data_IF_527538687304
#
_entry.id   IF_527538687304
#
_cell.length_a   1.000
_cell.length_b   1.000
_cell.length_c   1.000
_cell.angle_alpha   90.00
_cell.angle_beta   90.00
_cell.angle_gamma   90.00
#
_symmetry.space_group_name_H-M   'P 1'
#
loop_
_entity.id
_entity.type
_entity.pdbx_description
1 polymer ?
#
# COMPACT_ATOMS: atom_id res chain seq x y z
N UNK A 1 -9.10 24.31 10.61
CA UNK A 1 -8.67 23.54 11.75
C UNK A 1 -8.40 22.17 12.31
N UNK A 2 -6.99 21.94 12.61
CA UNK A 2 -6.59 20.98 12.69
C UNK A 2 -7.43 20.19 13.12
N UNK A 3 -7.67 19.00 12.98
CA UNK A 3 -8.67 17.64 13.29
C UNK A 3 -7.69 16.66 14.71
N UNK A 4 -7.63 16.77 15.65
CA UNK A 4 -6.60 15.98 16.80
C UNK A 4 -7.81 15.10 17.00
N UNK A 5 -7.10 13.50 16.78
CA UNK A 5 -7.57 12.55 17.58
C UNK A 5 -7.86 12.33 19.27
N UNK A 6 -8.30 11.81 19.88
CA UNK A 6 -8.31 11.78 21.22
C UNK A 6 -6.92 11.15 21.86
N UNK A 7 -6.22 10.32 20.88
CA UNK A 7 -4.45 10.11 21.42
C UNK A 7 -3.83 10.91 21.08
N UNK A 8 -4.15 12.42 20.93
CA UNK A 8 -3.81 13.85 20.99
C UNK A 8 -2.77 13.97 19.61
N UNK A 9 -2.85 12.78 18.34
CA UNK A 9 -2.17 12.87 17.39
C UNK A 9 -3.09 13.99 16.38
N UNK A 10 -2.51 14.53 15.37
CA UNK A 10 -3.06 15.72 14.30
C UNK A 10 -3.43 14.81 13.13
N UNK A 11 -4.42 14.96 12.83
CA UNK A 11 -4.87 14.26 11.21
C UNK A 11 -4.51 15.60 10.56
N UNK A 12 -3.07 15.12 9.47
CA UNK A 12 -2.68 15.65 8.62
C UNK A 12 -3.80 16.51 7.51
N UNK A 13 -4.87 16.50 7.53
CA UNK A 13 -5.29 16.54 6.27
C UNK A 13 -6.50 17.22 7.01
N UNK A 14 -7.23 18.02 5.94
CA UNK A 14 -8.97 18.17 5.88
C UNK A 14 -9.81 16.94 5.90
N UNK A 15 -10.46 16.68 7.04
CA UNK A 15 -11.53 15.29 7.10
C UNK A 15 -12.83 15.83 6.11
N UNK A 16 -13.71 14.48 5.50
CA UNK A 16 -14.60 15.03 4.88
C UNK A 16 -16.17 14.54 5.88
N UNK A 17 -15.64 14.17 6.95
CA UNK A 17 -16.95 13.78 7.80
C UNK A 17 -16.06 12.50 8.69
N UNK A 18 -16.17 11.98 8.15
CA UNK A 18 -15.59 10.62 8.94
C UNK A 18 -14.00 10.01 8.44
N UNK A 19 -13.10 9.88 9.35
CA UNK A 19 -11.61 9.65 9.06
C UNK A 19 -11.22 9.09 10.03
N UNK A 20 -10.33 7.96 9.90
CA UNK A 20 -9.02 7.27 10.78
C UNK A 20 -7.77 8.05 11.04
N UNK A 21 -7.61 7.87 12.39
CA UNK A 21 -6.46 8.26 12.94
C UNK A 21 -4.79 7.47 12.46
N UNK A 22 -4.04 7.90 12.03
CA UNK A 22 -3.12 7.28 11.51
C UNK A 22 -2.13 6.55 12.36
N UNK A 23 -2.52 6.79 13.80
CA UNK A 23 -1.18 6.79 14.57
C UNK A 23 -2.28 5.49 15.95
N UNK A 24 -3.57 5.72 15.52
CA UNK A 24 -4.60 4.45 16.74
C UNK A 24 -5.59 3.77 16.08
N UNK A 25 -5.58 4.27 14.80
CA UNK A 25 -7.00 3.83 13.90
C UNK A 25 -8.14 3.69 14.17
N UNK A 26 -8.42 4.46 14.91
CA UNK A 26 -9.90 5.04 15.69
C UNK A 26 -10.39 5.72 14.60
N UNK A 27 -11.55 5.35 14.57
CA UNK A 27 -12.95 6.24 13.28
C UNK A 27 -13.09 7.33 14.21
N UNK A 28 -13.06 8.68 13.44
CA UNK A 28 -13.64 9.90 14.26
C UNK A 28 -14.21 10.22 13.33
N UNK A 29 -15.01 11.33 13.54
CA UNK A 29 -15.66 12.20 12.31
C UNK A 29 -16.00 13.90 13.08
N UNK A 30 -15.62 14.32 12.35
CA UNK A 30 -16.15 15.89 12.45
C UNK A 30 -16.62 16.72 11.79
N UNK A 31 -17.68 15.79 10.91
CA UNK A 31 -19.04 17.18 10.32
C UNK A 31 -20.01 17.52 11.54
N UNK A 32 -20.88 18.61 11.00
CA UNK A 32 -21.77 19.14 11.54
C UNK A 32 -22.47 17.95 11.85
N UNK A 33 -24.00 18.24 12.54
CA UNK A 33 -24.89 16.88 12.74
C UNK A 33 -25.45 16.59 11.90
N UNK A 34 -25.47 15.35 11.82
CA UNK A 34 -26.08 14.82 10.39
C UNK A 34 -27.25 14.68 10.80
N UNK A 35 -28.67 15.27 9.89
CA UNK A 35 -30.03 15.03 10.39
C UNK A 35 -30.36 13.51 9.77
N UNK A 36 -30.20 12.65 10.95
CA UNK A 36 -30.22 10.79 10.30
C UNK A 36 -31.90 10.85 9.67
N UNK A 37 -32.69 11.38 9.22
CA UNK A 37 -33.66 11.21 8.05
C UNK A 37 -32.67 10.20 7.26
N UNK A 38 -33.65 9.23 6.49
CA UNK A 38 -33.10 7.74 5.98
C UNK A 38 -32.26 8.40 4.86
N UNK A 39 -31.09 8.78 4.95
CA UNK A 39 -30.24 9.12 3.89
C UNK A 39 -29.89 7.97 2.70
N UNK A 40 -30.29 7.78 1.56
CA UNK A 40 -30.47 6.77 0.51
C UNK A 40 -28.41 6.44 0.57
N UNK A 41 -28.18 4.96 0.22
CA UNK A 41 -26.87 4.81 0.17
C UNK A 41 -26.60 5.05 -1.15
N UNK A 42 -25.66 5.26 -1.96
CA UNK A 42 -25.18 5.94 -2.82
C UNK A 42 -24.35 4.61 -3.28
N UNK A 43 -25.01 4.28 -4.64
CA UNK A 43 -24.91 2.88 -5.20
C UNK A 43 -23.32 2.84 -5.76
N UNK A 44 -22.46 1.68 -5.60
CA UNK A 44 -21.26 1.34 -6.17
C UNK A 44 -20.95 1.94 -7.33
N UNK A 45 -22.02 1.90 -8.69
CA UNK A 45 -21.90 2.21 -9.83
C UNK A 45 -21.93 3.95 -10.06
N UNK A 46 -22.94 4.40 -9.14
CA UNK A 46 -22.83 5.95 -9.36
C UNK A 46 -21.57 7.09 -8.64
N UNK A 47 -21.34 6.07 -7.47
CA UNK A 47 -20.40 6.63 -6.62
C UNK A 47 -18.59 6.35 -7.71
N UNK A 48 -18.78 6.02 -8.66
CA UNK A 48 -17.15 5.26 -9.48
C UNK A 48 -18.04 6.71 -10.84
N UNK A 49 -19.25 6.49 -11.10
CA UNK A 49 -19.47 8.45 -11.95
C UNK A 49 -19.27 9.07 -11.91
N UNK A 50 -19.61 9.55 -10.27
CA UNK A 50 -19.24 10.83 -9.96
C UNK A 50 -18.39 10.99 -9.81
N UNK A 51 -17.43 9.82 -8.94
CA UNK A 51 -15.34 10.18 -9.34
C UNK A 51 -15.09 10.78 -10.90
N UNK A 52 -15.61 9.92 -11.77
CA UNK A 52 -15.67 9.94 -13.04
C UNK A 52 -15.58 11.25 -13.48
N UNK A 53 -16.63 11.53 -13.40
CA UNK A 53 -17.55 13.52 -14.08
C UNK A 53 -16.81 14.42 -13.04
N UNK A 54 -16.47 14.38 -11.96
CA UNK A 54 -15.79 15.46 -11.07
C UNK A 54 -16.75 15.52 -10.40
N UNK A 55 -17.83 15.06 -9.90
CA UNK A 55 -19.12 15.67 -8.86
C UNK A 55 -18.93 15.58 -7.53
N UNK A 56 -19.05 16.69 -6.77
CA UNK A 56 -18.83 16.67 -5.25
C UNK A 56 -20.04 15.81 -4.77
N UNK A 57 -20.05 14.85 -3.96
CA UNK A 57 -20.96 13.99 -2.71
C UNK A 57 -20.43 13.70 -1.69
N UNK A 58 -19.35 14.46 -1.17
CA UNK A 58 -18.78 14.30 0.08
C UNK A 58 -19.88 14.12 1.26
N UNK A 59 -20.56 14.94 1.05
CA UNK A 59 -21.88 15.35 2.37
C UNK A 59 -23.08 14.00 2.14
N UNK A 60 -22.98 13.45 1.14
CA UNK A 60 -23.93 12.39 0.73
C UNK A 60 -23.58 11.21 1.06
N UNK A 61 -22.08 10.98 0.96
CA UNK A 61 -21.65 9.66 0.89
C UNK A 61 -21.39 9.85 2.57
N UNK A 62 -20.76 11.03 3.21
CA UNK A 62 -21.19 11.06 4.70
C UNK A 62 -22.32 10.21 5.26
N UNK A 63 -23.62 11.25 4.61
CA UNK A 63 -24.65 10.91 5.20
C UNK A 63 -25.13 9.63 5.31
N UNK A 64 -24.74 8.99 4.09
CA UNK A 64 -24.98 7.16 3.99
C UNK A 64 -24.56 6.58 4.68
N UNK A 65 -23.26 6.63 4.83
CA UNK A 65 -22.59 6.47 6.20
C UNK A 65 -22.55 6.22 7.60
N UNK A 66 -23.10 7.46 8.10
CA UNK A 66 -23.83 7.77 9.29
C UNK A 66 -25.48 7.11 9.38
N UNK A 67 -26.12 7.17 8.39
CA UNK A 67 -27.82 6.52 8.11
C UNK A 67 -27.55 4.96 8.02
N UNK A 68 -26.42 4.32 7.65
CA UNK A 68 -26.41 2.80 7.12
C UNK A 68 -25.03 2.44 7.77
N UNK A 69 -24.48 2.40 8.85
CA UNK A 69 -23.35 2.00 9.00
C UNK A 69 -22.64 0.70 8.63
N UNK A 70 -23.31 -0.22 8.79
CA UNK A 70 -23.28 -1.78 8.19
C UNK A 70 -23.71 -1.98 6.82
N UNK A 71 -23.57 -1.16 5.79
CA UNK A 71 -23.57 -0.95 4.46
C UNK A 71 -21.97 -0.48 3.89
N UNK A 72 -21.74 -1.79 3.31
CA UNK A 72 -20.34 -1.67 2.54
C UNK A 72 -20.69 -0.67 1.83
N UNK A 73 -21.38 -0.83 0.46
CA UNK A 73 -21.39 0.49 -0.24
C UNK A 73 -21.02 1.87 0.48
N UNK A 74 -21.90 2.22 1.53
CA UNK A 74 -21.78 3.72 2.16
C UNK A 74 -20.24 4.05 2.42
N UNK A 75 -19.48 2.73 2.56
CA UNK A 75 -18.30 2.82 3.17
C UNK A 75 -17.57 3.20 2.05
N UNK A 76 -17.54 1.97 0.88
CA UNK A 76 -17.04 2.63 -0.23
C UNK A 76 -17.04 3.83 -0.81
N UNK A 77 -18.57 4.26 -0.97
CA UNK A 77 -18.62 6.02 -1.01
C UNK A 77 -18.09 6.89 -0.91
N UNK A 78 -17.62 6.94 0.81
CA UNK A 78 -16.54 7.76 1.55
C UNK A 78 -15.53 7.18 0.86
N UNK A 79 -14.79 5.91 0.66
CA UNK A 79 -13.26 5.99 -0.08
C UNK A 79 -13.13 6.57 -1.52
N UNK A 80 -14.21 6.70 -1.83
CA UNK A 80 -14.72 7.20 -3.43
C UNK A 80 -14.31 8.81 -2.96
N UNK A 81 -14.99 9.38 -2.36
CA UNK A 81 -15.09 10.77 -1.71
C UNK A 81 -13.56 10.98 -1.27
N UNK A 82 -12.50 10.57 -0.39
CA UNK A 82 -11.43 11.10 -0.52
C UNK A 82 -10.43 10.27 -1.45
N UNK A 83 -10.84 9.61 -2.54
CA UNK A 83 -9.83 9.63 -3.64
C UNK A 83 -10.14 10.91 -4.09
N UNK A 84 -11.27 11.34 -4.69
CA UNK A 84 -11.24 13.10 -4.99
C UNK A 84 -10.83 13.90 -4.58
N UNK A 85 -9.97 13.91 -3.42
CA UNK A 85 -9.28 14.66 -2.42
C UNK A 85 -7.84 14.70 -2.59
N UNK A 86 -7.51 13.32 -3.59
CA UNK A 86 -6.15 12.91 -3.83
C UNK A 86 -5.70 11.81 -2.37
N UNK A 87 -6.42 11.79 -1.27
CA UNK A 87 -6.55 10.79 0.02
C UNK A 87 -6.23 9.50 -0.01
N UNK A 88 -5.84 8.66 -1.30
CA UNK A 88 -5.77 7.13 -1.28
C UNK A 88 -5.81 6.34 0.28
N UNK A 89 -4.89 7.48 1.11
CA UNK A 89 -4.30 6.14 2.31
C UNK A 89 -5.91 6.66 2.93
N UNK A 90 -6.49 6.86 3.11
CA UNK A 90 -7.81 6.94 3.51
C UNK A 90 -8.70 6.28 3.02
N UNK A 91 -8.60 6.39 1.37
CA UNK A 91 -9.54 5.62 0.33
C UNK A 91 -8.99 3.90 0.99
N UNK A 92 -7.96 3.67 0.88
CA UNK A 92 -7.59 2.18 1.51
C UNK A 92 -8.37 1.59 2.64
N UNK A 93 -8.00 2.37 3.51
CA UNK A 93 -8.83 2.25 4.78
C UNK A 93 -10.13 1.88 4.75
N UNK A 94 -10.55 2.82 4.00
CA UNK A 94 -12.32 2.97 4.04
C UNK A 94 -13.05 1.42 3.16
N UNK A 95 -12.30 1.09 2.28
CA UNK A 95 -12.49 0.16 1.23
C UNK A 95 -12.03 -1.11 2.00
N UNK A 96 -10.73 -1.45 3.37
CA UNK A 96 -10.90 -2.71 3.97
C UNK A 96 -11.96 -2.45 4.87
N UNK A 97 -12.35 -1.31 5.60
CA UNK A 97 -14.00 -1.98 6.75
C UNK A 97 -15.08 -2.26 5.47
N UNK A 98 -15.29 -1.76 4.39
CA UNK A 98 -16.08 -2.18 3.58
C UNK A 98 -16.18 -3.64 3.14
N UNK A 99 -15.01 -3.76 3.21
CA UNK A 99 -14.28 -5.50 2.35
C UNK A 99 -15.03 -6.52 4.21
N UNK A 100 -14.75 -5.33 4.86
CA UNK A 100 -15.20 -6.30 6.34
C UNK A 100 -16.67 -6.57 6.29
N UNK A 101 -17.56 -5.55 5.89
CA UNK A 101 -18.93 -5.97 6.04
C UNK A 101 -19.71 -6.92 4.99
N UNK A 102 -18.93 -7.00 3.70
CA UNK A 102 -19.42 -8.06 3.17
C UNK A 102 -19.66 -9.62 3.84
N UNK A 103 -20.73 -9.80 3.74
CA UNK A 103 -21.15 -11.70 3.99
C UNK A 103 -20.74 -12.60 2.84
N UNK A 104 -20.73 -12.06 1.78
CA UNK A 104 -21.44 -12.84 0.80
C UNK A 104 -19.42 -13.15 -0.01
N UNK A 105 -18.93 -14.32 -0.10
CA UNK A 105 -17.71 -14.28 -1.10
C UNK A 105 -17.22 -13.87 -2.21
N UNK A 106 -18.48 -14.12 -2.89
CA UNK A 106 -18.55 -13.71 -4.23
C UNK A 106 -18.81 -12.57 -4.32
N UNK A 107 -19.58 -11.86 -3.62
CA UNK A 107 -19.63 -10.00 -3.77
C UNK A 107 -18.22 -9.45 -2.89
N UNK A 108 -17.68 -10.46 -1.98
CA UNK A 108 -16.44 -10.14 -1.42
C UNK A 108 -15.41 -9.70 -2.91
N UNK A 109 -15.05 -10.95 -3.81
CA UNK A 109 -14.37 -10.99 -4.90
C UNK A 109 -14.70 -10.08 -6.06
N UNK A 110 -15.72 -9.74 -6.09
CA UNK A 110 -16.50 -8.72 -6.86
C UNK A 110 -15.92 -7.37 -6.42
N UNK A 111 -16.04 -7.19 -5.18
CA UNK A 111 -15.40 -6.02 -4.52
C UNK A 111 -14.17 -5.50 -4.76
N UNK A 112 -13.01 -7.11 -4.53
CA UNK A 112 -11.71 -6.48 -4.45
C UNK A 112 -11.50 -6.39 -5.85
N UNK A 113 -11.93 -6.77 -6.84
CA UNK A 113 -11.07 -6.70 -7.89
C UNK A 113 -11.72 -4.94 -8.91
N UNK A 114 -13.33 -4.77 -7.86
CA UNK A 114 -13.60 -3.16 -8.00
C UNK A 114 -12.57 -2.27 -7.56
N UNK A 115 -12.41 -2.55 -6.67
CA UNK A 115 -11.33 -1.38 -5.84
C UNK A 115 -9.92 -1.09 -6.22
N UNK A 116 -9.13 -2.79 -6.86
CA UNK A 116 -7.97 -2.62 -7.84
C UNK A 116 -8.07 -1.64 -9.12
N UNK A 117 -9.50 -1.96 -9.67
CA UNK A 117 -9.90 -1.38 -11.03
C UNK A 117 -9.75 -0.09 -10.88
N UNK A 118 -10.42 0.93 -9.64
CA UNK A 118 -10.83 2.16 -9.12
C UNK A 118 -9.64 2.66 -8.75
N UNK A 119 -8.01 1.96 -8.14
CA UNK A 119 -7.13 2.22 -7.67
C UNK A 119 -6.03 2.88 -9.02
N UNK A 120 -6.14 1.87 -10.29
CA UNK A 120 -5.44 2.03 -11.22
C UNK A 120 -5.82 3.07 -11.95
N UNK A 121 -7.28 3.23 -11.91
CA UNK A 121 -8.00 4.41 -13.06
C UNK A 121 -7.58 5.94 -12.31
N UNK A 122 -7.78 5.51 -10.71
CA UNK A 122 -7.28 6.99 -10.02
C UNK A 122 -5.82 7.54 -9.65
N UNK A 123 -5.12 6.36 -9.79
CA UNK A 123 -3.65 6.97 -9.54
C UNK A 123 -3.02 7.31 -10.88
N UNK A 124 -3.06 6.55 -12.41
CA UNK A 124 -2.98 6.35 -13.57
C UNK A 124 -3.67 8.22 -14.15
N UNK A 125 -5.00 8.14 -13.59
CA UNK A 125 -5.65 9.59 -14.01
C UNK A 125 -5.06 10.91 -13.32
N UNK A 126 -4.45 10.41 -11.89
CA UNK A 126 -3.85 11.81 -11.60
C UNK A 126 -3.00 12.02 -11.66
N UNK A 127 -1.93 11.16 -12.03
CA UNK A 127 -0.68 11.23 -12.50
C UNK A 127 -0.34 12.04 -14.40
N UNK A 128 -1.03 11.33 -14.78
CA UNK A 128 -1.22 12.10 -16.33
C UNK A 128 -1.54 13.88 -15.97
N UNK A 129 -2.71 13.88 -15.20
CA UNK A 129 -3.32 15.65 -15.14
C UNK A 129 -1.90 16.26 -13.71
N UNK A 130 -0.62 15.71 -13.58
CA UNK A 130 0.38 16.24 -12.93
C UNK A 130 0.04 16.26 -11.38
N UNK A 131 -1.46 15.51 -11.43
CA UNK A 131 -1.59 15.92 -9.46
C UNK A 131 -0.55 14.75 -8.57
N UNK A 132 -0.40 14.94 -7.48
CA UNK A 132 0.64 13.86 -6.16
C UNK A 132 -0.78 13.55 -5.20
N UNK A 133 -0.91 12.36 -4.97
CA UNK A 133 -1.54 11.63 -3.93
C UNK A 133 -0.57 11.01 -3.27
N UNK A 134 -1.19 10.64 -1.79
CA UNK A 134 -0.43 9.77 -1.27
C UNK A 134 -0.70 8.35 -0.99
N UNK A 135 0.35 7.62 -0.71
CA UNK A 135 0.21 6.01 -1.10
C UNK A 135 -1.20 5.12 -0.19
N UNK A 136 -1.78 4.58 -1.15
CA UNK A 136 -2.65 3.90 -0.04
C UNK A 136 -2.25 3.07 0.85
N UNK A 137 -3.28 3.04 1.77
CA UNK A 137 -2.62 2.06 2.96
C UNK A 137 -3.75 0.63 2.72
N UNK A 138 -2.14 -0.03 2.44
CA UNK A 138 -3.02 -1.73 1.74
C UNK A 138 -2.91 -2.89 2.65
N UNK A 139 -2.14 -2.45 3.53
CA UNK A 139 -1.59 -3.88 4.10
C UNK A 139 -2.98 -4.88 5.17
N UNK A 140 -4.18 -3.78 5.68
CA UNK A 140 -4.66 -4.38 6.17
C UNK A 140 -5.80 -4.85 5.19
N UNK A 141 -6.20 -4.46 3.80
CA UNK A 141 -6.57 -4.77 2.58
C UNK A 141 -5.79 -5.90 2.12
N UNK A 142 -4.98 -6.48 2.19
CA UNK A 142 -3.80 -7.69 2.01
C UNK A 142 -4.53 -8.93 2.83
N UNK A 143 -4.17 -8.54 4.44
CA UNK A 143 -4.82 -9.49 5.10
C UNK A 143 -5.88 -9.64 5.21
N UNK A 144 -6.85 -8.75 5.42
CA UNK A 144 -8.27 -9.63 4.78
C UNK A 144 -8.54 -10.13 3.52
N UNK A 145 -7.96 -10.06 2.76
CA UNK A 145 -8.14 -10.68 1.36
C UNK A 145 -7.24 -12.43 1.30
N UNK A 146 -6.28 -12.58 2.10
CA UNK A 146 -5.80 -13.51 2.54
C UNK A 146 -6.79 -14.30 3.19
N UNK A 147 -6.89 -14.15 4.38
CA UNK A 147 -7.50 -15.00 5.85
C UNK A 147 -8.94 -15.50 4.53
N UNK A 148 -9.67 -14.35 3.50
CA UNK A 148 -10.62 -15.02 3.24
C UNK A 148 -10.50 -15.42 2.16
N UNK A 149 -9.27 -16.10 1.19
CA UNK A 149 -9.74 -16.56 -0.50
C UNK A 149 -7.94 -17.30 0.50
N UNK A 150 -7.85 -18.30 0.63
CA UNK A 150 -6.79 -18.75 0.97
C UNK A 150 -6.25 -19.41 -0.42
N UNK A 151 -7.38 -20.00 -1.07
CA UNK A 151 -6.83 -20.51 -2.46
C UNK A 151 -6.23 -19.47 -3.18
N UNK A 152 -6.02 -18.58 -3.25
CA UNK A 152 -5.51 -17.36 -4.45
C UNK A 152 -4.27 -17.52 -3.92
N UNK A 153 -3.63 -17.42 -4.71
CA UNK A 153 -1.98 -17.38 -4.94
C UNK A 153 -0.98 -16.55 -4.96
N UNK A 154 -1.99 -15.11 -5.36
CA UNK A 154 -1.25 -14.29 -5.40
C UNK A 154 -2.30 -13.38 -4.44
N UNK A 155 -1.39 -12.00 -3.95
CA UNK A 155 -2.07 -11.55 -2.92
C UNK A 155 -2.45 -10.22 -3.79
N UNK A 156 -3.34 -9.24 -2.92
CA UNK A 156 -4.47 -8.26 -3.41
C UNK A 156 -3.00 -6.97 -4.05
N UNK A 157 -2.11 -6.65 -3.38
CA UNK A 157 -1.36 -5.77 -3.68
C UNK A 157 -0.40 -6.28 -4.92
N UNK A 158 0.14 -7.79 -5.22
CA UNK A 158 0.94 -8.05 -6.18
C UNK A 158 -0.11 -7.64 -7.53
N UNK A 159 -1.56 -8.41 -7.60
CA UNK A 159 -2.12 -7.82 -8.24
C UNK A 159 -3.04 -6.40 -8.78
N UNK A 160 -2.67 -5.88 -7.26
CA UNK A 160 -2.86 -4.59 -8.13
C UNK A 160 -1.63 -3.29 -8.67
N UNK A 161 -0.41 -4.49 -8.24
CA UNK A 161 1.05 -3.48 -8.40
C UNK A 161 1.01 -3.90 -10.45
N UNK A 162 0.82 -5.66 -10.77
CA UNK A 162 0.99 -5.70 -12.38
C UNK A 162 0.02 -5.07 -12.68
N UNK A 163 -1.47 -4.70 -12.75
CA UNK A 163 -2.45 -3.99 -12.71
C UNK A 163 -2.23 -2.41 -13.19
N UNK A 164 -1.60 -2.24 -12.07
CA UNK A 164 -0.75 -0.26 -12.29
C UNK A 164 0.35 -0.64 -13.23
N UNK A 165 1.34 -1.55 -13.32
CA UNK A 165 2.75 -1.58 -14.06
C UNK A 165 1.82 -1.23 -15.71
N UNK A 166 1.09 -2.67 -15.73
CA UNK A 166 0.59 -2.98 -17.25
C UNK A 166 0.05 -1.46 -17.67
N UNK A 167 -0.92 -0.57 -17.14
CA UNK A 167 -1.57 0.40 -17.33
C UNK A 167 -0.78 1.78 -17.44
N UNK A 168 0.48 1.71 -17.00
CA UNK A 168 1.47 2.75 -16.70
C UNK A 168 2.62 2.33 -18.20
N UNK A 169 2.39 1.47 -19.29
CA UNK A 169 3.43 1.15 -20.17
C UNK A 169 3.11 2.10 -21.12
N UNK A 170 1.72 2.58 -21.12
CA UNK A 170 1.69 3.72 -22.17
C UNK A 170 2.22 5.13 -21.88
N UNK A 171 2.76 5.64 -20.94
CA UNK A 171 2.67 7.26 -20.13
C UNK A 171 4.28 7.41 -20.71
N UNK A 172 4.41 8.75 -20.31
CA UNK A 172 5.46 9.49 -20.35
C UNK A 172 6.62 8.83 -19.87
N UNK A 173 8.23 8.93 -20.03
CA UNK A 173 9.09 8.47 -18.90
C UNK A 173 9.00 8.83 -17.59
N UNK A 174 8.96 10.21 -17.47
CA UNK A 174 8.86 11.31 -15.80
C UNK A 174 7.57 10.41 -15.55
N UNK A 175 6.32 10.16 -15.86
CA UNK A 175 5.75 9.59 -15.19
C UNK A 175 5.20 8.22 -15.28
N UNK A 176 5.94 7.42 -16.07
CA UNK A 176 5.53 6.01 -16.08
C UNK A 176 7.10 5.91 -14.56
N UNK A 177 8.33 6.22 -14.61
CA UNK A 177 9.14 6.18 -13.56
C UNK A 177 8.13 6.09 -12.39
N UNK A 178 7.38 7.02 -11.68
CA UNK A 178 6.84 7.33 -10.93
C UNK A 178 5.71 5.89 -10.59
N UNK A 179 5.15 5.49 -11.54
CA UNK A 179 4.63 4.33 -11.35
C UNK A 179 5.11 3.09 -11.18
N UNK A 180 6.28 2.76 -11.72
CA UNK A 180 7.24 1.70 -11.57
C UNK A 180 7.79 1.74 -9.77
N UNK A 181 8.17 2.84 -9.35
CA UNK A 181 8.75 3.23 -7.95
C UNK A 181 7.21 2.99 -7.01
N UNK A 182 5.39 3.45 -7.54
CA UNK A 182 4.86 3.14 -7.41
C UNK A 182 4.19 1.74 -7.03
N UNK A 183 4.18 0.90 -7.98
CA UNK A 183 4.21 -0.37 -7.97
C UNK A 183 5.06 -1.45 -7.07
N UNK A 184 6.64 -0.72 -6.88
CA UNK A 184 7.26 -1.41 -6.01
C UNK A 184 6.65 -1.38 -4.67
N UNK A 185 6.06 0.14 -4.05
CA UNK A 185 6.05 0.16 -3.12
C UNK A 185 4.39 -0.61 -2.26
N UNK A 186 3.55 -0.58 -3.50
CA UNK A 186 2.61 -1.15 -3.01
C UNK A 186 2.57 -3.21 -3.24
N UNK A 187 2.93 -3.38 -4.13
CA UNK A 187 4.04 -5.07 -3.53
C UNK A 187 4.69 -5.31 -2.20
N UNK A 188 5.48 -4.40 -1.63
CA UNK A 188 6.25 -4.11 -0.34
C UNK A 188 5.18 -4.06 0.65
N UNK A 189 3.78 -3.04 0.82
CA UNK A 189 2.97 -3.28 1.43
C UNK A 189 2.24 -4.39 1.96
N UNK A 190 2.43 -5.56 1.23
CA UNK A 190 2.07 -6.67 0.92
C UNK A 190 2.42 -7.74 2.31
N UNK A 191 3.58 -7.27 1.77
CA UNK A 191 4.65 -8.64 2.87
C UNK A 191 4.61 -8.92 4.08
N UNK A 192 4.37 -7.56 4.96
CA UNK A 192 4.82 -7.99 5.94
C UNK A 192 3.03 -9.46 6.77
N UNK A 193 2.59 -9.37 5.74
CA UNK A 193 1.11 -10.57 6.18
C UNK A 193 1.35 -11.80 5.32
N UNK A 194 2.49 -11.54 4.72
CA UNK A 194 2.76 -13.05 3.83
C UNK A 194 4.57 -13.41 4.49
N UNK A 195 4.72 -14.08 5.85
CA UNK A 195 5.58 -14.89 6.02
C UNK A 195 6.45 -15.87 5.66
N UNK A 196 5.50 -16.08 4.33
CA UNK A 196 6.58 -16.97 3.49
C UNK A 196 7.30 -16.60 2.52
N UNK A 197 8.80 -17.28 2.63
CA UNK A 197 9.82 -16.52 2.36
C UNK A 197 9.91 -16.66 0.38
N UNK A 198 9.36 -17.87 0.30
CA UNK A 198 8.96 -18.19 -1.45
C UNK A 198 8.12 -16.69 -2.12
N UNK A 199 7.34 -16.97 -0.83
CA UNK A 199 6.25 -15.35 -1.94
C UNK A 199 6.99 -14.20 -1.88
N UNK A 200 7.84 -14.00 -0.38
CA UNK A 200 8.91 -12.75 -0.40
C UNK A 200 9.74 -12.66 -1.43
N UNK A 201 10.36 -13.60 -1.98
CA UNK A 201 11.36 -13.91 -2.92
C UNK A 201 10.52 -13.44 -4.51
N UNK A 202 9.26 -13.99 -4.56
CA UNK A 202 8.68 -13.77 -5.89
C UNK A 202 8.37 -12.54 -6.00
N UNK A 203 7.77 -11.57 -5.18
CA UNK A 203 7.38 -10.43 -4.93
C UNK A 203 9.04 -9.46 -5.17
N UNK A 204 9.67 -9.97 -4.62
CA UNK A 204 11.33 -9.15 -4.94
C UNK A 204 11.69 -9.32 -6.04
N UNK A 205 11.80 -10.38 -7.04
CA UNK A 205 11.84 -10.61 -8.35
C UNK A 205 11.34 -10.02 -9.25
N UNK A 206 9.90 -9.53 -8.91
CA UNK A 206 9.26 -9.06 -9.52
C UNK A 206 9.25 -7.41 -9.59
N UNK A 207 9.65 -6.98 -8.55
CA UNK A 207 9.99 -5.42 -8.34
C UNK A 207 11.09 -5.45 -9.26
N UNK A 208 12.26 -6.19 -9.21
CA UNK A 208 13.30 -6.08 -9.86
C UNK A 208 13.12 -6.21 -11.51
N UNK A 209 12.43 -7.40 -11.49
CA UNK A 209 11.88 -7.27 -13.03
C UNK A 209 11.48 -5.91 -13.96
N UNK A 210 10.58 -5.67 -13.26
CA UNK A 210 9.59 -4.69 -12.95
C UNK A 210 10.18 -3.43 -13.77
N UNK A 211 11.45 -3.24 -12.62
CA UNK A 211 12.20 -2.17 -13.02
C UNK A 211 13.63 -2.06 -14.17
N UNK A 212 13.91 -3.42 -14.09
CA UNK A 212 14.81 -3.64 -15.38
C UNK A 212 14.23 -3.30 -16.68
N UNK A 213 13.28 -4.28 -16.88
CA UNK A 213 12.09 -3.83 -18.21
C UNK A 213 11.61 -2.22 -18.33
N UNK A 214 11.76 -0.78 -17.12
CA UNK A 214 12.01 0.21 -17.60
C UNK A 214 12.99 0.82 -18.00
N UNK A 215 13.80 0.16 -17.07
CA UNK A 215 15.56 0.87 -17.12
C UNK A 215 16.11 0.48 -18.75
N UNK A 216 15.95 -0.75 -18.87
CA UNK A 216 16.88 -1.38 -20.28
C UNK A 216 15.81 -2.18 -21.62
N UNK A 217 14.45 -2.08 -21.28
CA UNK A 217 13.75 -2.90 -22.38
C UNK A 217 13.60 -1.60 -23.55
N UNK A 218 13.36 -0.16 -23.01
CA UNK A 218 13.46 1.01 -24.47
C UNK A 218 14.77 1.19 -25.07
N UNK A 219 14.02 -0.39 -25.93
CA UNK A 219 15.10 -1.01 -27.12
C UNK A 219 15.22 0.95 -28.60
N UNK A 220 14.76 1.98 -27.88
CA UNK A 220 14.35 2.84 -29.20
C UNK A 220 15.79 4.07 -29.08
N UNK A 221 16.33 3.89 -29.78
CA UNK A 221 17.86 4.49 -29.98
C UNK A 221 17.64 6.34 -29.13
N UNK A 222 18.29 5.80 -28.36
CA UNK A 222 18.71 7.32 -27.12
C UNK A 222 19.40 8.15 -27.81
N UNK A 223 18.82 9.01 -28.46
CA UNK A 223 19.70 10.21 -29.72
C UNK A 223 20.14 11.17 -27.83
N UNK A 224 21.62 11.47 -28.58
CA UNK A 224 22.49 12.00 -27.33
C UNK A 224 22.18 13.54 -26.63
N UNK A 225 20.51 14.44 -27.34
CA UNK A 225 20.01 15.06 -26.55
C UNK A 225 19.41 15.35 -25.92
N UNK A 226 18.90 13.76 -25.75
CA UNK A 226 17.56 14.15 -24.65
C UNK A 226 18.32 13.96 -23.29
N UNK A 227 19.25 13.69 -22.93
CA UNK A 227 20.14 12.78 -21.74
C UNK A 227 19.98 13.27 -21.00
N UNK A 228 20.11 14.99 -20.10
CA UNK A 228 20.14 15.31 -19.12
C UNK A 228 19.24 14.81 -17.69
N UNK A 229 17.98 14.31 -17.94
CA UNK A 229 16.51 14.49 -17.11
C UNK A 229 16.23 13.16 -16.92
N UNK A 230 16.38 12.16 -17.68
CA UNK A 230 15.98 10.69 -17.76
C UNK A 230 17.10 10.14 -17.55
N UNK A 231 18.39 10.24 -17.52
CA UNK A 231 19.80 9.28 -16.75
C UNK A 231 19.17 9.66 -15.32
N UNK A 232 18.99 10.45 -14.40
CA UNK A 232 18.71 10.79 -13.15
C UNK A 232 18.11 9.96 -12.35
N UNK A 233 16.55 9.60 -13.14
CA UNK A 233 15.91 8.70 -12.98
C UNK A 233 15.99 6.78 -13.26
N UNK A 234 16.71 7.00 -14.02
CA UNK A 234 17.25 5.62 -14.23
C UNK A 234 18.10 5.27 -13.34
N UNK A 235 18.81 6.02 -13.31
CA UNK A 235 20.05 5.66 -11.88
C UNK A 235 19.52 5.59 -10.32
N UNK A 236 18.42 6.99 -10.30
CA UNK A 236 17.69 6.39 -9.21
C UNK A 236 17.06 5.41 -8.87
N UNK A 237 15.93 4.99 -9.89
CA UNK A 237 15.47 3.17 -9.62
C UNK A 237 16.55 2.21 -9.60
N UNK A 238 17.81 2.14 -10.00
CA UNK A 238 18.29 1.23 -10.46
C UNK A 238 18.98 1.56 -8.61
N UNK A 239 19.40 2.45 -7.81
CA UNK A 239 19.49 2.45 -6.98
C UNK A 239 18.47 2.16 -6.10
N UNK A 240 17.38 2.54 -5.96
CA UNK A 240 16.40 2.42 -5.14
C UNK A 240 15.80 0.83 -5.45
N UNK A 241 16.22 -0.46 -6.18
CA UNK A 241 16.23 -1.51 -6.26
C UNK A 241 17.48 -2.23 -5.85
N UNK A 242 18.32 -1.91 -5.02
CA UNK A 242 19.69 -2.32 -4.67
C UNK A 242 19.10 -3.41 -3.51
N UNK A 243 18.39 -2.70 -2.64
CA UNK A 243 18.10 -3.32 -1.14
C UNK A 243 17.09 -4.92 -1.75
N UNK A 244 16.08 -4.49 -2.96
CA UNK A 244 15.60 -6.03 -3.10
C UNK A 244 16.22 -6.58 -3.78
N UNK A 245 17.30 -6.50 -4.74
CA UNK A 245 18.25 -7.17 -5.18
C UNK A 245 19.43 -7.98 -4.65
N UNK A 246 19.25 -7.56 -3.61
CA UNK A 246 20.26 -8.16 -2.51
C UNK A 246 19.92 -9.18 -1.60
N UNK A 247 18.32 -8.58 -1.08
CA UNK A 247 17.53 -9.34 -0.42
C UNK A 247 16.84 -10.85 -1.37
N UNK A 248 16.35 -10.67 -2.57
CA UNK A 248 16.49 -11.63 -3.43
C UNK A 248 17.50 -12.57 -3.89
N UNK A 249 18.57 -12.99 -4.05
CA UNK A 249 20.27 -12.59 -4.24
C UNK A 249 20.06 -13.97 -2.72
N UNK A 250 20.29 -13.20 -2.06
CA UNK A 250 20.50 -13.81 -0.65
C UNK A 250 19.14 -14.80 -0.13
N UNK A 251 17.60 -14.57 -0.15
CA UNK A 251 17.01 -15.36 -0.44
C UNK A 251 16.91 -16.40 -1.09
N UNK A 252 17.33 -16.14 -2.32
CA UNK A 252 17.36 -17.39 -3.75
C UNK A 252 18.63 -18.77 -2.98
N UNK A 253 19.89 -18.00 -2.16
CA UNK A 253 20.85 -18.68 -1.53
C UNK A 253 20.13 -19.34 -0.61
N UNK A 254 19.64 -18.90 0.18
CA UNK A 254 18.70 -19.04 1.63
C UNK A 254 17.54 -20.65 1.42
N UNK A 255 16.65 -20.25 0.02
CA UNK A 255 15.90 -21.67 0.04
C UNK A 255 16.52 -22.18 -0.62
N UNK A 256 17.88 -22.53 -1.37
CA UNK A 256 18.65 -23.40 -2.30
C UNK A 256 19.59 -23.79 -1.20
N UNK A 257 19.90 -23.90 -0.34
CA UNK A 257 20.35 -24.42 1.05
C UNK A 257 19.71 -25.15 1.81
N UNK A 258 18.22 -24.97 1.91
CA UNK A 258 17.37 -25.06 3.28
C UNK A 258 15.93 -26.03 2.36
N UNK A 259 15.76 -27.09 2.32
CA UNK A 259 14.51 -27.54 1.64
C UNK A 259 13.15 -26.66 1.69
N UNK A 260 12.75 -26.82 0.07
CA UNK A 260 11.91 -26.10 0.45
C UNK A 260 10.44 -26.28 1.23
N UNK A 261 10.23 -27.21 2.05
CA UNK A 261 8.91 -27.90 2.59
C UNK A 261 9.62 -27.53 4.29
N UNK A 262 11.07 -27.15 4.55
CA UNK A 262 10.98 -26.33 5.64
C UNK A 262 11.25 -24.85 5.52
N UNK A 263 11.16 -24.50 4.44
CA UNK A 263 10.81 -23.07 4.29
C UNK A 263 9.36 -22.82 4.24
N UNK A 264 8.55 -23.79 3.72
CA UNK A 264 7.40 -23.94 3.68
C UNK A 264 6.48 -23.90 5.35
N UNK A 265 7.28 -25.16 6.04
CA UNK A 265 7.40 -25.17 7.65
C UNK A 265 7.49 -23.72 8.59
N UNK A 266 8.50 -23.26 8.37
CA UNK A 266 8.69 -21.96 8.84
C UNK A 266 8.05 -21.22 8.64
N UNK A 267 7.78 -20.70 7.58
CA UNK A 267 6.36 -20.14 6.68
C UNK A 267 4.94 -19.94 8.05
N UNK A 268 4.57 -21.39 7.93
CA UNK A 268 3.35 -21.68 8.22
C UNK A 268 3.44 -21.31 9.63
N UNK A 269 4.87 -20.99 10.79
CA UNK A 269 4.81 -20.96 12.28
C UNK A 269 5.04 -19.39 12.44
N UNK A 270 4.64 -18.45 11.48
CA UNK A 270 5.13 -17.00 12.38
C UNK A 270 3.68 -16.66 11.65
N UNK A 271 3.62 -15.11 12.63
CA UNK A 271 2.90 -14.58 12.71
C UNK A 271 1.77 -14.09 11.26
N UNK A 272 1.21 -13.97 10.84
CA UNK A 272 0.44 -13.48 9.66
C UNK A 272 -0.73 -12.15 9.66
N UNK A 273 -0.28 -11.51 11.07
CA UNK A 273 -0.92 -10.62 11.63
C UNK A 273 0.02 -9.07 11.22
N UNK A 274 0.94 -9.41 10.39
CA UNK A 274 2.21 -8.35 10.14
C UNK A 274 2.97 -7.99 11.42
N UNK A 275 2.58 -8.70 12.46
CA UNK A 275 3.52 -8.33 13.66
C UNK A 275 5.22 -9.17 13.61
N UNK A 276 5.27 -10.01 12.65
CA UNK A 276 6.50 -11.09 12.25
C UNK A 276 7.45 -10.12 12.35
N UNK A 277 8.90 -10.25 13.63
CA UNK A 277 9.66 -9.66 13.25
C UNK A 277 10.46 -9.72 12.57
N UNK A 278 10.98 -10.97 11.96
CA UNK A 278 11.95 -11.01 10.66
C UNK A 278 11.49 -10.00 9.41
N UNK A 279 10.18 -9.69 9.39
CA UNK A 279 10.03 -8.92 8.25
C UNK A 279 10.46 -7.78 8.24
N UNK A 280 10.34 -6.98 9.45
CA UNK A 280 10.35 -5.78 10.05
C UNK A 280 11.96 -5.68 9.53
N UNK A 281 12.90 -6.32 9.89
CA UNK A 281 14.41 -6.06 9.17
C UNK A 281 14.26 -6.02 7.64
N UNK A 282 13.74 -6.25 6.49
CA UNK A 282 13.51 -6.43 5.63
C UNK A 282 13.10 -4.76 5.08
N UNK A 283 11.98 -4.46 6.00
CA UNK A 283 11.72 -3.01 5.76
C UNK A 283 12.18 -2.26 6.13
N UNK A 284 13.52 -2.56 7.06
CA UNK A 284 14.38 -1.27 7.76
C UNK A 284 15.25 -1.10 6.35
N UNK A 285 15.57 -2.49 5.91
CA UNK A 285 16.85 -2.88 4.74
C UNK A 285 16.05 -2.05 3.39
N UNK A 286 15.07 -2.23 3.12
CA UNK A 286 14.34 -0.82 2.17
C UNK A 286 14.46 0.18 2.43
N UNK A 287 13.96 0.65 3.48
CA UNK A 287 14.14 1.75 3.77
C UNK A 287 15.28 3.01 4.16
N UNK A 288 16.05 2.18 4.34
CA UNK A 288 17.77 2.44 4.21
C UNK A 288 18.08 2.61 3.17
N UNK A 289 17.77 1.70 2.24
CA UNK A 289 18.12 2.00 0.82
C UNK A 289 17.51 3.05 0.26
N UNK A 290 16.59 3.27 0.44
CA UNK A 290 16.03 4.70 -0.38
C UNK A 290 16.54 5.72 0.26
N UNK A 291 16.89 5.55 1.61
CA UNK A 291 17.93 7.23 2.04
C UNK A 291 19.11 6.97 1.39
N UNK A 292 19.48 5.85 1.21
CA UNK A 292 21.07 5.91 0.33
C UNK A 292 20.95 6.07 -1.55
N UNK A 293 19.70 5.56 -2.19
CA UNK A 293 19.54 5.78 -3.19
C UNK A 293 19.29 7.43 -3.71
N UNK A 294 19.18 7.96 -2.43
CA UNK A 294 18.71 9.19 -2.81
C UNK A 294 19.99 10.25 -2.59
N UNK A 295 21.14 10.09 -1.48
CA UNK A 295 22.78 10.15 -1.31
C UNK A 295 23.27 10.24 -2.25
N UNK A 296 23.14 8.55 -3.18
CA UNK A 296 24.24 8.47 -4.55
C UNK A 296 23.47 9.04 -5.69
N UNK A 297 22.04 9.96 -5.66
CA UNK A 297 22.01 10.84 -6.66
C UNK A 297 22.22 12.04 -6.39
N UNK A 298 22.81 12.36 -5.49
CA UNK A 298 23.22 13.99 -5.51
C UNK A 298 24.85 14.20 -5.80
N UNK A 299 25.23 15.18 -5.69
CA UNK A 299 26.31 15.71 -6.68
C UNK A 299 27.39 15.72 -5.81
N UNK A 300 26.76 16.11 -4.33
CA UNK A 300 27.59 15.99 -3.69
C UNK A 300 27.28 15.16 -2.09
N UNK A 301 28.40 13.36 -2.34
CA UNK A 301 28.36 12.66 -1.63
C UNK A 301 28.79 12.87 0.10
N UNK A 302 27.99 12.22 0.78
CA UNK A 302 28.72 12.21 2.17
C UNK A 302 28.91 10.51 2.01
N UNK A 303 30.27 9.92 1.49
CA UNK A 303 31.20 9.08 1.43
C UNK A 303 30.85 8.04 2.96
N UNK A 304 31.05 8.46 4.05
CA UNK A 304 31.15 7.93 5.03
C UNK A 304 29.52 7.51 5.93
N UNK A 305 28.70 8.19 5.50
CA UNK A 305 27.08 8.00 5.55
C UNK A 305 26.51 6.90 4.43
N UNK A 306 27.93 7.19 3.30
CA UNK A 306 26.93 5.98 2.26
C UNK A 306 27.27 4.75 2.83
N UNK A 307 28.79 4.60 3.25
CA UNK A 307 29.14 3.17 3.87
C UNK A 307 28.22 3.04 4.75
N UNK A 308 27.67 3.63 5.70
CA UNK A 308 27.06 3.64 6.95
C UNK A 308 25.73 3.10 7.21
N UNK A 309 25.01 3.50 5.04
CA UNK A 309 23.49 3.09 5.09
C UNK A 309 24.12 1.58 4.44
N UNK A 310 24.89 1.54 3.60
CA UNK A 310 25.06 0.26 2.77
C UNK A 310 25.43 -0.93 3.89
N UNK A 311 26.40 -0.75 4.81
CA UNK A 311 26.17 -1.79 5.48
C UNK A 311 25.24 -2.18 6.37
N UNK A 312 24.20 -0.93 6.94
CA UNK A 312 23.18 -0.90 7.36
C UNK A 312 22.23 -1.64 6.84
N UNK A 313 22.15 -1.55 5.41
CA UNK A 313 21.13 -2.34 4.63
C UNK A 313 21.69 -3.85 4.32
N UNK A 314 22.87 -3.99 4.26
CA UNK A 314 23.32 -5.69 4.46
C UNK A 314 23.35 -6.18 5.74
N UNK A 315 23.19 -5.81 6.69
CA UNK A 315 23.11 -6.41 8.53
C UNK A 315 21.72 -6.83 8.19
N UNK A 316 20.66 -5.70 7.93
CA UNK A 316 19.26 -5.88 7.81
C UNK A 316 19.06 -7.14 7.32
N UNK A 317 19.35 -7.47 6.00
CA UNK A 317 18.75 -8.27 5.07
C UNK A 317 19.40 -9.52 6.03
N UNK A 318 20.59 -9.61 6.30
CA UNK A 318 21.46 -10.74 7.34
C UNK A 318 19.68 -11.46 8.48
N UNK A 319 19.86 -10.41 9.12
CA UNK A 319 19.28 -10.12 10.28
C UNK A 319 17.58 -10.78 9.66
N UNK A 320 17.06 -10.30 8.42
CA UNK A 320 16.00 -10.65 8.06
C UNK A 320 15.59 -12.28 7.94
N UNK A 321 17.09 -12.89 7.18
CA UNK A 321 17.11 -14.05 6.59
C UNK A 321 17.41 -15.18 7.95
N UNK A 322 18.25 -14.55 8.72
CA UNK A 322 19.09 -15.61 9.89
C UNK A 322 18.32 -15.62 10.94
N UNK A 323 17.01 -14.84 11.65
CA UNK A 323 15.75 -15.04 12.07
C UNK A 323 14.67 -15.64 11.59
N UNK A 324 14.47 -16.04 10.49
CA UNK A 324 13.47 -16.34 9.57
C UNK A 324 14.15 -18.45 9.69
N UNK A 325 15.27 -18.58 9.40
CA UNK A 325 15.97 -19.58 9.42
C UNK A 325 15.76 -20.09 10.86
N UNK A 326 16.25 -19.36 11.53
CA UNK A 326 16.09 -19.53 13.49
C UNK A 326 14.81 -19.94 14.02
N UNK A 327 13.56 -19.77 13.03
CA UNK A 327 12.57 -20.19 13.19
C UNK A 327 11.82 -18.79 14.39
N UNK A 328 13.08 -18.17 14.36
CA UNK A 328 12.17 -17.13 15.67
C UNK A 328 10.50 -16.88 15.66
N UNK A 329 10.40 -16.66 16.29
CA UNK A 329 8.50 -16.23 16.39
C UNK A 329 8.60 -15.00 16.91
N UNK A 330 10.02 -14.25 17.45
CA UNK A 330 9.62 -12.68 17.41
C UNK A 330 8.50 -11.85 16.73
N UNK A 331 7.74 -10.81 17.49
CA UNK A 331 6.66 -10.00 17.02
C UNK A 331 7.21 -8.37 17.42
N UNK A 332 6.61 -7.80 16.46
CA UNK A 332 6.85 -6.14 16.63
C UNK A 332 5.20 -5.75 17.05
N UNK A 333 4.38 -5.94 17.64
CA UNK A 333 2.89 -5.53 17.86
C UNK A 333 2.98 -3.91 17.22
N UNK A 334 3.69 -3.17 17.30
CA UNK A 334 2.91 -1.99 16.74
C UNK A 334 2.61 -2.58 15.52
N UNK A 335 2.95 -3.02 14.41
CA UNK A 335 3.47 -3.68 13.22
C UNK A 335 1.60 -4.14 12.70
N UNK A 336 0.93 -4.61 14.20
CA UNK A 336 -0.17 -5.58 13.63
C UNK A 336 -1.22 -4.08 13.02
N UNK A 337 -1.96 -4.74 11.77
CA UNK A 337 -2.11 -4.49 10.50
C UNK A 337 -3.80 -4.92 10.29
N UNK A 338 -4.53 -5.49 11.69
CA UNK A 338 -5.58 -5.83 11.79
C UNK A 338 -6.48 -4.86 12.04
N UNK A 339 -6.89 -4.26 10.75
CA UNK A 339 -8.29 -3.04 11.03
C UNK A 339 -9.80 -3.84 11.15
N UNK A 340 -10.60 -3.70 12.49
CA UNK A 340 -11.51 -4.62 11.97
C UNK A 340 -12.65 -3.29 11.92
N UNK A 341 -13.88 -3.53 11.46
CA UNK A 341 -14.93 -3.20 11.29
C UNK A 341 -15.00 -1.93 12.24
N UNK A 342 -15.96 -0.62 12.12
CA UNK A 342 -15.83 0.97 12.52
C UNK A 342 -16.91 0.51 13.25
N UNK A 343 -16.80 0.21 14.62
CA UNK A 343 -18.18 0.76 15.37
C UNK A 343 -17.93 2.19 15.27
N UNK A 344 -19.37 2.85 14.71
CA UNK A 344 -19.81 4.12 15.08
C UNK A 344 -18.81 5.00 16.29
N UNK A 345 -18.56 5.46 16.37
CA UNK A 345 -18.31 6.47 17.64
C UNK A 345 -19.44 6.82 18.44
N UNK A 346 -19.51 6.50 19.88
CA UNK A 346 -20.18 6.51 20.26
C UNK A 346 -20.76 8.20 20.52
N UNK A 347 -21.28 8.76 19.73
CA UNK A 347 -21.95 9.90 19.64
C UNK A 347 -22.24 10.30 21.25
N UNK A 348 -21.73 10.77 22.34
CA UNK A 348 -22.11 10.76 23.62
C UNK A 348 -23.01 11.69 23.48
N UNK A 349 -23.62 12.33 22.58
CA UNK A 349 -24.22 13.98 21.98
C UNK A 349 -25.98 12.74 21.73
N UNK A 350 -26.02 12.03 21.20
CA UNK A 350 -27.24 10.62 21.28
C UNK A 350 -27.87 10.18 23.10
N UNK A 351 -27.32 10.83 23.74
CA UNK A 351 -28.08 10.31 25.05
C UNK A 351 -28.08 11.94 25.31
N UNK A 352 -29.20 12.79 25.06
CA UNK A 352 -30.18 13.41 25.15
C UNK A 352 -31.54 13.73 25.39
#
# INVERSE_FOLDING_TARGET
MVCICSCGKEYGFEPLGYWFCPSCWRLNYTGAPIDAASTPVVEPDSADEMYRSDTDFEREANAGAHSNPGSWKSWYAVGIAYARRLNLFQTGIFWTCALCLIEDNRVAESFVSRTQRMFVEIMIGNRIRGRKFNTPHLTSMEYHCMMRFPERKTGYCHELADMLYNASSGLRTDFRFSMVNLCSRIRISGLPVHPDLIYCRECLGRIVEDVDRFCFESGEKRSRLRRAVPKRHFELSLWLTMPYRVALTDTERVISDTSESEVRRLGSIQPADGSAGFVNHLLNAIRKGGELALIRVERKRDEERVMELEDGVMDEIRLYLDEYIAGSQDTVPENRVMLAPPEPPELHWLRR
#
